data_IF_331745139498
#
_entry.id   IF_331745139498
#
_cell.length_a   1.000
_cell.length_b   1.000
_cell.length_c   1.000
_cell.angle_alpha   90.00
_cell.angle_beta   90.00
_cell.angle_gamma   90.00
#
_symmetry.space_group_name_H-M   'P 1'
#
loop_
_entity.id
_entity.type
_entity.pdbx_description
1 polymer ?
#
# COMPACT_ATOMS: atom_id res chain seq x y z
N UNK A 1 -36.83 48.82 26.49
CA UNK A 1 -36.13 49.70 26.03
C UNK A 1 -34.55 48.91 26.89
N UNK A 2 -33.90 48.79 25.90
CA UNK A 2 -32.36 48.10 25.93
C UNK A 2 -32.46 46.89 25.23
N UNK A 3 -32.06 47.26 23.75
CA UNK A 3 -30.81 47.15 23.30
C UNK A 3 -30.43 45.69 22.97
N UNK A 4 -30.66 45.22 21.81
CA UNK A 4 -30.16 43.85 21.09
C UNK A 4 -29.10 44.88 19.48
N UNK A 5 -27.74 44.66 20.07
CA UNK A 5 -26.27 45.30 19.25
C UNK A 5 -25.57 43.77 18.48
N UNK A 6 -25.57 43.33 17.46
CA UNK A 6 -24.91 43.41 15.98
C UNK A 6 -23.79 43.73 16.36
N UNK A 7 -22.36 43.51 16.06
CA UNK A 7 -22.30 42.70 15.05
C UNK A 7 -21.79 41.80 14.92
N UNK A 8 -21.14 40.39 13.84
CA UNK A 8 -20.60 39.53 14.32
C UNK A 8 -20.56 39.22 12.27
N UNK A 9 -19.19 39.80 11.84
CA UNK A 9 -18.93 39.72 10.44
C UNK A 9 -19.31 37.94 9.86
N UNK A 10 -20.05 38.21 8.66
CA UNK A 10 -19.45 36.58 7.42
C UNK A 10 -18.06 37.20 7.58
N UNK A 11 -17.54 35.63 7.45
CA UNK A 11 -16.28 35.27 7.09
C UNK A 11 -15.65 34.52 7.83
N UNK A 12 -15.27 33.02 7.83
CA UNK A 12 -14.83 32.57 6.22
C UNK A 12 -15.35 31.49 6.41
N UNK A 13 -14.98 30.96 5.06
CA UNK A 13 -15.35 29.00 4.67
C UNK A 13 -14.28 28.62 5.15
N UNK A 14 -14.19 27.42 5.42
CA UNK A 14 -13.23 26.07 5.90
C UNK A 14 -12.17 26.11 4.66
N UNK A 15 -10.80 26.00 5.62
CA UNK A 15 -9.63 25.57 4.35
C UNK A 15 -8.89 24.72 5.98
N UNK A 16 -9.10 23.59 5.95
CA UNK A 16 -8.25 22.77 7.39
C UNK A 16 -7.42 21.60 6.90
N UNK A 17 -6.14 22.45 5.75
CA UNK A 17 -5.25 21.45 5.85
C UNK A 17 -3.79 22.61 6.54
N UNK A 18 -3.83 21.99 7.82
CA UNK A 18 -2.58 21.86 8.17
C UNK A 18 -2.93 21.27 9.50
N UNK A 19 -1.06 20.76 10.20
CA UNK A 19 -0.21 19.26 10.47
C UNK A 19 0.53 20.07 11.66
N UNK A 20 0.12 20.04 12.90
CA UNK A 20 1.18 19.98 14.13
C UNK A 20 0.98 19.59 15.39
N UNK A 21 0.99 18.58 15.71
CA UNK A 21 2.10 18.08 17.26
C UNK A 21 1.11 18.75 18.71
N UNK A 22 0.74 17.76 18.74
CA UNK A 22 0.88 17.31 20.60
C UNK A 22 1.11 15.95 20.92
N UNK A 23 1.56 15.34 21.16
CA UNK A 23 1.18 14.01 22.09
C UNK A 23 2.02 14.48 23.45
N UNK A 24 1.79 14.87 24.50
CA UNK A 24 1.68 14.80 25.97
C UNK A 24 1.19 13.99 26.46
N UNK A 25 1.28 12.26 26.28
CA UNK A 25 0.51 11.18 27.55
C UNK A 25 1.34 10.15 27.71
N UNK A 26 2.05 10.66 28.93
CA UNK A 26 3.28 9.69 29.65
C UNK A 26 2.01 8.74 29.94
N UNK A 27 1.52 7.38 29.46
CA UNK A 27 1.18 6.23 30.96
C UNK A 27 2.56 5.04 30.07
N UNK A 28 3.35 4.94 30.64
CA UNK A 28 3.76 3.71 30.88
C UNK A 28 3.26 2.79 31.16
N UNK A 29 2.84 1.69 30.69
CA UNK A 29 2.17 0.62 31.23
C UNK A 29 2.37 -0.90 30.63
N UNK A 30 2.61 -1.65 31.71
CA UNK A 30 3.32 -3.17 31.20
C UNK A 30 2.74 -3.55 29.68
N UNK A 31 1.83 -3.50 29.03
CA UNK A 31 1.55 -3.86 27.64
C UNK A 31 2.45 -3.08 26.60
N UNK A 32 2.85 -2.23 26.73
CA UNK A 32 4.26 -1.25 25.76
C UNK A 32 5.48 -1.98 25.06
N UNK A 33 5.61 -3.22 25.59
CA UNK A 33 6.28 -4.24 24.75
C UNK A 33 5.99 -4.73 23.49
N UNK A 34 4.51 -5.49 23.87
CA UNK A 34 4.02 -6.37 22.71
C UNK A 34 3.58 -4.85 21.35
N UNK A 35 3.30 -3.90 21.67
CA UNK A 35 3.73 -2.65 20.78
C UNK A 35 4.75 -1.91 20.16
N UNK A 36 5.99 -1.94 20.82
CA UNK A 36 6.95 -1.88 20.30
C UNK A 36 7.26 -3.04 19.25
N UNK A 37 7.20 -4.06 19.11
CA UNK A 37 7.52 -5.27 18.09
C UNK A 37 6.54 -4.97 17.31
N UNK A 38 5.16 -4.44 17.28
CA UNK A 38 4.32 -4.17 16.14
C UNK A 38 4.48 -2.94 15.52
N UNK A 39 5.16 -2.18 16.30
CA UNK A 39 6.11 -1.06 15.52
C UNK A 39 6.85 -1.28 14.58
N UNK A 40 7.88 -2.48 14.83
CA UNK A 40 9.07 -2.94 14.16
C UNK A 40 8.92 -3.69 12.91
N UNK A 41 7.81 -4.33 13.63
CA UNK A 41 6.91 -5.29 12.19
C UNK A 41 6.75 -4.55 10.55
N UNK A 42 5.52 -3.06 11.20
CA UNK A 42 4.81 -2.37 10.82
C UNK A 42 6.21 -1.21 10.06
N UNK A 43 7.34 -0.88 10.65
CA UNK A 43 8.49 -0.23 10.02
C UNK A 43 8.89 -1.07 8.93
N UNK A 44 9.10 -2.29 8.77
CA UNK A 44 9.65 -3.38 7.93
C UNK A 44 8.66 -3.33 6.55
N UNK A 45 7.49 -3.12 7.45
CA UNK A 45 6.24 -3.55 6.04
C UNK A 45 5.95 -2.00 5.42
N UNK A 46 6.11 -1.01 5.94
CA UNK A 46 6.40 0.12 5.51
C UNK A 46 7.67 0.55 4.42
N UNK A 47 9.02 -0.17 4.91
CA UNK A 47 9.86 -0.41 3.98
C UNK A 47 9.47 -0.85 2.14
N UNK A 48 9.08 -2.38 2.85
CA UNK A 48 8.30 -2.89 1.83
C UNK A 48 7.32 -2.46 0.91
N UNK A 49 6.41 -1.44 1.51
CA UNK A 49 5.16 -1.08 0.86
C UNK A 49 5.86 0.44 0.17
N UNK A 50 6.74 1.24 0.91
CA UNK A 50 7.33 2.34 0.18
C UNK A 50 8.39 1.73 -0.90
N UNK A 51 9.12 0.75 -1.57
CA UNK A 51 9.05 0.04 -2.61
C UNK A 51 8.49 -0.17 -3.81
N UNK A 52 7.04 -0.84 -3.36
CA UNK A 52 6.00 -0.58 -4.11
C UNK A 52 5.10 0.61 -4.52
N UNK A 53 5.98 1.67 -4.09
CA UNK A 53 5.30 2.65 -4.39
C UNK A 53 5.63 3.41 -5.53
N UNK A 54 5.35 3.50 -6.62
CA UNK A 54 5.74 4.06 -7.52
C UNK A 54 5.90 5.88 -7.57
N UNK A 55 5.60 6.38 -6.58
CA UNK A 55 5.88 7.83 -6.21
C UNK A 55 7.67 8.25 -5.41
N UNK A 56 7.80 6.79 -4.99
CA UNK A 56 9.17 7.04 -4.60
C UNK A 56 10.41 6.19 -5.60
N UNK A 57 10.80 7.24 -6.32
CA UNK A 57 11.80 6.56 -7.64
C UNK A 57 13.20 6.58 -6.34
N UNK A 58 14.10 5.31 -6.41
CA UNK A 58 15.31 5.39 -6.37
C UNK A 58 16.59 6.32 -6.79
N UNK A 59 17.25 6.85 -6.24
CA UNK A 59 18.40 8.20 -6.12
C UNK A 59 18.96 7.50 -7.09
N UNK A 60 19.73 8.47 -7.97
CA UNK A 60 20.77 8.01 -8.93
C UNK A 60 21.94 7.82 -8.71
N UNK A 61 22.26 7.30 -9.25
CA UNK A 61 23.79 6.05 -8.57
C UNK A 61 23.98 5.11 -8.33
N UNK A 62 22.49 4.29 -8.79
CA UNK A 62 22.57 2.93 -8.37
C UNK A 62 22.67 1.95 -9.58
N UNK A 63 22.59 1.13 -9.61
CA UNK A 63 22.75 -0.63 -9.69
C UNK A 63 21.55 -0.34 -10.45
N UNK A 64 20.90 -1.25 -11.79
CA UNK A 64 20.03 -1.38 -12.52
C UNK A 64 18.90 -1.46 -11.74
N UNK A 65 17.86 -0.58 -11.88
CA UNK A 65 17.11 -0.51 -10.27
C UNK A 65 15.50 -1.51 -11.79
N UNK A 66 15.20 -2.98 -11.75
CA UNK A 66 14.43 -3.44 -11.81
C UNK A 66 12.91 -2.80 -11.69
N UNK A 67 12.39 -2.49 -12.84
CA UNK A 67 10.87 -2.19 -12.70
C UNK A 67 10.38 -2.84 -11.72
N UNK A 68 9.41 -2.23 -10.94
CA UNK A 68 8.57 -2.97 -9.61
C UNK A 68 6.97 -3.43 -10.36
N UNK A 69 6.79 -4.26 -11.01
CA UNK A 69 5.88 -4.46 -11.89
C UNK A 69 5.09 -5.44 -11.59
N UNK A 70 5.51 -6.16 -9.97
CA UNK A 70 4.59 -7.42 -9.54
C UNK A 70 4.18 -6.90 -8.08
N UNK A 71 3.11 -6.95 -7.94
CA UNK A 71 3.28 -6.30 -5.77
C UNK A 71 2.14 -7.67 -5.74
N UNK A 72 2.45 -8.24 -4.03
CA UNK A 72 1.59 -9.04 -3.94
C UNK A 72 1.43 -8.94 -2.59
N UNK A 73 -0.22 -8.97 -2.17
CA UNK A 73 -0.99 -8.61 -0.99
C UNK A 73 -1.10 -9.68 -0.45
N UNK A 74 -0.84 -10.20 0.65
CA UNK A 74 -0.73 -11.55 1.73
C UNK A 74 -1.76 -11.36 2.74
N UNK A 75 -3.34 -11.57 2.32
CA UNK A 75 -4.23 -11.74 3.21
C UNK A 75 -4.06 -13.21 4.02
N UNK A 76 -5.52 -13.61 4.73
CA UNK A 76 -5.44 -14.54 6.08
C UNK A 76 -5.60 -16.19 5.19
N UNK A 77 -6.50 -15.65 4.17
CA UNK A 77 -6.84 -17.19 3.10
C UNK A 77 -6.71 -17.23 1.85
N UNK A 78 -6.48 -15.80 1.24
CA UNK A 78 -5.94 -15.19 -0.19
C UNK A 78 -5.05 -14.49 -0.07
N UNK A 79 -3.99 -14.32 -1.23
CA UNK A 79 -3.43 -13.61 -2.18
C UNK A 79 -4.00 -12.58 -2.96
N UNK A 80 -3.37 -11.72 -3.06
CA UNK A 80 -3.68 -10.47 -4.72
C UNK A 80 -2.77 -10.46 -5.11
N UNK A 81 -2.65 -10.59 -5.90
CA UNK A 81 -1.28 -10.42 -6.90
C UNK A 81 -1.43 -9.41 -7.98
N UNK A 82 -0.50 -8.20 -7.94
CA UNK A 82 -0.78 -6.94 -9.43
C UNK A 82 0.02 -6.66 -9.91
N UNK A 83 -0.12 -7.37 -11.11
CA UNK A 83 1.10 -6.86 -11.77
C UNK A 83 1.02 -6.22 -13.58
N UNK A 84 1.38 -5.25 -13.71
CA UNK A 84 1.60 -4.20 -14.67
C UNK A 84 1.86 -4.86 -15.48
N UNK A 85 1.16 -4.70 -16.76
CA UNK A 85 0.96 -5.07 -18.46
C UNK A 85 2.51 -4.76 -19.09
N UNK A 86 3.33 -3.58 -18.95
CA UNK A 86 4.41 -3.27 -19.02
C UNK A 86 5.51 -4.20 -18.04
N UNK A 87 5.27 -5.48 -17.93
CA UNK A 87 6.08 -6.19 -17.06
C UNK A 87 7.57 -6.17 -17.12
N UNK A 88 7.92 -5.41 -18.26
CA UNK A 88 9.58 -5.71 -18.82
C UNK A 88 9.90 -4.07 -18.50
N UNK A 89 9.16 -2.86 -18.36
CA UNK A 89 9.29 -1.96 -18.56
C UNK A 89 9.82 -1.49 -19.63
N UNK A 90 9.56 -1.86 -21.05
CA UNK A 90 9.80 -1.48 -22.19
C UNK A 90 8.44 -0.94 -22.93
N UNK A 91 7.49 -0.60 -22.38
CA UNK A 91 6.89 0.15 -22.84
C UNK A 91 5.73 -0.57 -23.96
N UNK A 92 6.29 -1.74 -23.57
CA UNK A 92 5.61 -2.84 -24.15
C UNK A 92 4.49 -3.80 -23.36
N UNK A 93 3.05 -3.39 -23.97
CA UNK A 93 1.81 -4.77 -22.83
C UNK A 93 1.71 -5.96 -23.15
N UNK A 94 2.31 -6.71 -22.14
CA UNK A 94 1.56 -7.85 -22.44
C UNK A 94 0.11 -8.33 -22.51
N UNK A 95 -0.60 -9.47 -22.75
CA UNK A 95 -1.90 -9.71 -22.56
C UNK A 95 -2.08 -10.09 -21.42
N UNK A 96 -3.80 -10.31 -20.97
CA UNK A 96 -3.45 -11.01 -20.26
C UNK A 96 -3.50 -12.31 -19.82
N UNK A 97 -3.48 -13.14 -20.94
CA UNK A 97 -3.68 -14.53 -21.34
C UNK A 97 -2.17 -14.76 -20.90
N UNK A 98 -0.69 -14.09 -21.63
CA UNK A 98 0.48 -14.32 -21.39
C UNK A 98 0.90 -14.25 -20.44
N UNK A 99 0.15 -14.52 -18.92
CA UNK A 99 0.45 -14.65 -17.83
C UNK A 99 -0.67 -15.54 -16.83
N UNK A 100 0.01 -16.62 -15.97
CA UNK A 100 -1.11 -16.84 -14.93
C UNK A 100 0.17 -16.83 -13.67
N UNK A 101 -0.87 -17.08 -12.76
CA UNK A 101 -0.38 -17.53 -11.32
C UNK A 101 -0.27 -19.00 -10.92
N UNK A 102 0.68 -19.73 -11.05
CA UNK A 102 0.66 -20.93 -11.02
C UNK A 102 0.06 -21.53 -12.36
N UNK A 103 -1.00 -22.35 -11.66
CA UNK A 103 -1.95 -22.86 -12.42
C UNK A 103 -3.33 -21.76 -12.80
N UNK A 104 -3.46 -20.59 -11.84
CA UNK A 104 -4.97 -19.79 -11.99
C UNK A 104 -4.26 -18.49 -13.24
N UNK A 105 -5.26 -18.68 -13.85
CA UNK A 105 -5.50 -17.38 -15.28
C UNK A 105 -5.85 -16.00 -14.13
N UNK A 106 -5.92 -14.72 -15.03
CA UNK A 106 -6.21 -13.44 -14.57
C UNK A 106 -7.84 -13.59 -14.21
N UNK A 107 -7.85 -12.78 -13.10
CA UNK A 107 -9.30 -13.04 -12.43
C UNK A 107 -10.13 -11.21 -12.81
N UNK A 108 -9.16 -10.07 -12.55
CA UNK A 108 -9.62 -8.97 -12.84
C UNK A 108 -8.39 -8.37 -14.02
N UNK A 109 -8.85 -7.45 -14.82
CA UNK A 109 -7.98 -7.03 -15.62
C UNK A 109 -8.60 -5.01 -15.25
N UNK A 110 -7.64 -3.98 -14.99
CA UNK A 110 -7.07 -2.57 -15.08
C UNK A 110 -7.00 -2.14 -15.88
N UNK A 111 -7.41 -1.48 -17.14
CA UNK A 111 -7.02 -0.72 -17.67
C UNK A 111 -6.69 0.41 -17.54
N UNK A 112 -7.00 1.23 -16.56
CA UNK A 112 -6.51 2.37 -15.70
C UNK A 112 -5.62 2.65 -15.37
N UNK A 113 -4.87 1.67 -14.70
CA UNK A 113 -3.58 0.98 -13.99
C UNK A 113 -2.77 0.40 -15.13
N UNK A 114 -3.51 -0.15 -16.36
CA UNK A 114 -2.58 -1.17 -16.83
C UNK A 114 -2.20 -2.35 -16.41
N UNK A 115 -2.75 -2.75 -15.29
CA UNK A 115 -2.86 -3.94 -14.62
C UNK A 115 -3.28 -5.36 -14.74
N UNK A 116 -2.93 -6.51 -14.17
CA UNK A 116 -3.86 -7.89 -14.21
C UNK A 116 -3.72 -8.07 -12.86
N UNK A 117 -4.82 -8.88 -12.04
CA UNK A 117 -4.71 -8.71 -11.20
C UNK A 117 -5.50 -9.99 -10.65
N UNK A 118 -4.74 -10.71 -10.41
CA UNK A 118 -5.04 -12.47 -9.28
C UNK A 118 -5.45 -12.52 -7.96
N UNK A 119 -6.47 -13.33 -7.58
CA UNK A 119 -6.82 -13.78 -6.68
C UNK A 119 -7.05 -14.66 -6.17
N UNK A 120 -6.45 -15.11 -5.66
CA UNK A 120 -5.93 -16.80 -5.39
C UNK A 120 -5.88 -16.84 -3.84
N UNK A 121 -7.11 -18.41 -3.27
CA UNK A 121 -6.06 -18.67 -2.30
C UNK A 121 -5.48 -19.41 -2.15
N UNK A 122 -4.31 -19.39 -0.31
CA UNK A 122 -3.18 -19.81 -0.53
C UNK A 122 -2.82 -21.13 -0.58
N UNK A 123 -3.76 -22.39 -0.76
CA UNK A 123 -3.39 -23.46 -0.78
C UNK A 123 -4.15 -23.90 -2.59
N UNK A 124 -4.23 -22.90 -2.99
CA UNK A 124 -4.35 -23.29 -4.33
C UNK A 124 -3.56 -22.81 -5.41
N UNK A 125 -3.61 -22.85 -6.68
CA UNK A 125 -2.78 -22.66 -7.76
C UNK A 125 -1.77 -23.33 -7.58
N UNK A 126 -1.19 -24.43 -6.97
CA UNK A 126 -0.17 -24.90 -7.15
C UNK A 126 0.83 -24.37 -5.81
N UNK A 127 0.43 -23.61 -5.16
CA UNK A 127 0.85 -23.52 -3.88
C UNK A 127 1.82 -24.79 -2.94
N UNK A 128 3.00 -23.92 -2.66
CA UNK A 128 3.50 -24.88 -1.75
C UNK A 128 3.80 -24.19 -0.13
N UNK A 129 3.07 -24.35 0.84
CA UNK A 129 3.51 -24.59 2.13
C UNK A 129 4.45 -25.03 2.84
N UNK A 130 5.43 -23.89 3.47
CA UNK A 130 6.64 -24.12 4.11
C UNK A 130 6.10 -24.00 5.61
N UNK A 131 6.53 -24.79 6.58
CA UNK A 131 6.67 -23.95 8.20
C UNK A 131 8.25 -24.21 8.04
N UNK A 132 8.57 -22.76 8.91
CA UNK A 132 9.62 -22.65 9.38
C UNK A 132 10.19 -23.29 10.56
N UNK A 133 11.01 -24.08 10.72
CA UNK A 133 11.20 -25.07 12.11
C UNK A 133 12.61 -23.74 12.55
#
# INVERSE_FOLDING_TARGET
MGQKQRDSSAVQLQDSNDLSASPQFKRIGAGQQLKESAVRVAQQIKSFVNYLNPSNPPRPGGRAVLPQTVAAQCGEDKVVVTVKRDLFGIGQLIKASDVSLGSCGVTRQDDATQSVIFEARLQECGSTLMVLL
#
